data_IF_186228720798
#
_entry.id   IF_186228720798
#
_cell.length_a   1.000
_cell.length_b   1.000
_cell.length_c   1.000
_cell.angle_alpha   90.00
_cell.angle_beta   90.00
_cell.angle_gamma   90.00
#
_symmetry.space_group_name_H-M   'P 1'
#
loop_
_entity.id
_entity.type
_entity.pdbx_description
1 polymer ?
#
# COMPACT_ATOMS: atom_id res chain seq x y z
N UNK A 1 11.50 -4.89 -9.17
CA UNK A 1 10.67 -5.19 -9.48
C UNK A 1 9.47 -6.57 -8.92
N UNK A 2 8.65 -6.48 -9.42
CA UNK A 2 7.52 -8.04 -9.00
C UNK A 2 8.45 -8.91 -9.30
N UNK A 3 8.73 -9.77 -8.15
CA UNK A 3 9.29 -11.28 -8.51
C UNK A 3 7.61 -11.99 -8.39
N UNK A 4 7.70 -12.80 -9.66
CA UNK A 4 6.80 -13.74 -10.32
C UNK A 4 7.66 -14.58 -10.86
N UNK A 5 6.81 -15.77 -11.01
CA UNK A 5 6.57 -16.84 -11.62
C UNK A 5 7.12 -17.06 -12.72
N UNK A 6 7.12 -16.27 -13.65
CA UNK A 6 7.82 -16.37 -15.55
C UNK A 6 8.68 -15.50 -14.97
N UNK A 7 8.86 -14.87 -14.85
CA UNK A 7 10.12 -13.46 -14.43
C UNK A 7 11.56 -14.59 -13.76
N UNK A 8 10.64 -15.67 -12.75
CA UNK A 8 11.54 -16.40 -12.09
C UNK A 8 12.53 -17.77 -13.50
N UNK A 9 11.75 -18.05 -14.25
CA UNK A 9 12.17 -18.68 -15.38
C UNK A 9 13.66 -18.07 -15.64
N UNK A 10 13.89 -16.98 -16.01
CA UNK A 10 14.77 -16.38 -16.82
C UNK A 10 16.25 -15.27 -15.51
N UNK A 11 15.45 -15.51 -14.46
CA UNK A 11 16.25 -14.25 -13.55
C UNK A 11 16.22 -14.55 -12.14
N UNK A 12 16.87 -14.72 -11.38
CA UNK A 12 16.76 -14.87 -9.75
C UNK A 12 16.38 -13.52 -9.18
N UNK A 13 16.12 -13.49 -7.93
CA UNK A 13 15.74 -12.53 -7.27
C UNK A 13 16.42 -12.46 -5.98
N UNK A 14 16.82 -10.84 -5.43
CA UNK A 14 16.77 -11.11 -4.12
C UNK A 14 15.83 -11.03 -2.97
N UNK A 15 15.70 -11.18 -2.06
CA UNK A 15 15.10 -10.55 -0.84
C UNK A 15 14.28 -9.34 -0.90
N UNK A 16 13.28 -9.29 -0.69
CA UNK A 16 12.52 -7.96 -1.02
C UNK A 16 13.16 -6.88 -0.52
N UNK A 17 13.58 -5.46 -0.94
CA UNK A 17 13.87 -4.51 -0.54
C UNK A 17 13.03 -3.41 -0.31
N UNK A 18 11.37 -3.52 -0.74
CA UNK A 18 10.68 -2.79 -0.63
C UNK A 18 9.20 -3.32 -1.29
N UNK A 19 7.99 -3.17 0.14
CA UNK A 19 7.11 -3.87 -0.20
C UNK A 19 5.91 -2.48 -0.01
N UNK A 20 5.09 -2.03 -0.98
CA UNK A 20 4.10 -1.01 -1.06
C UNK A 20 3.05 -1.49 0.67
N UNK A 21 3.02 -0.58 1.39
CA UNK A 21 2.10 -1.10 1.90
C UNK A 21 0.65 -0.41 1.61
N UNK A 22 -0.40 -0.91 1.59
CA UNK A 22 -1.47 -0.56 1.86
C UNK A 22 -2.46 -0.01 2.84
N UNK A 23 -2.42 1.62 2.47
CA UNK A 23 -3.79 1.84 4.12
C UNK A 23 -4.57 2.93 3.45
N UNK A 24 -5.30 2.68 4.03
CA UNK A 24 -6.22 4.21 4.33
C UNK A 24 -6.42 5.22 4.67
N UNK A 25 -6.67 6.02 3.47
CA UNK A 25 -6.82 7.54 3.67
C UNK A 25 -7.96 7.92 3.83
N UNK A 26 -8.21 8.66 5.31
CA UNK A 26 -9.48 9.05 6.29
C UNK A 26 -9.86 10.60 6.80
N UNK A 27 -11.01 10.64 7.54
CA UNK A 27 -10.84 11.73 7.90
C UNK A 27 -10.11 11.92 9.41
N UNK A 28 -9.36 13.44 9.18
CA UNK A 28 -7.87 13.12 10.00
C UNK A 28 -8.67 12.79 11.88
N UNK A 29 -9.43 13.20 12.00
CA UNK A 29 -10.27 12.78 13.42
C UNK A 29 -10.11 11.55 13.16
N UNK A 30 -10.83 10.42 12.64
CA UNK A 30 -10.72 8.70 12.52
C UNK A 30 -9.31 8.14 12.74
N UNK A 31 -8.49 8.92 11.88
CA UNK A 31 -6.88 8.41 11.88
C UNK A 31 -6.21 9.00 13.26
N UNK A 32 -6.22 9.78 13.96
CA UNK A 32 -5.95 10.97 15.20
C UNK A 32 -6.25 9.24 15.86
N UNK A 33 -7.49 9.30 16.22
CA UNK A 33 -8.05 8.23 16.61
C UNK A 33 -8.02 6.49 16.60
N UNK A 34 -6.91 6.19 15.54
CA UNK A 34 -6.29 5.13 15.47
C UNK A 34 -4.90 4.92 14.92
N UNK A 35 -3.97 5.46 15.79
CA UNK A 35 -2.36 5.75 15.39
C UNK A 35 -1.43 4.20 16.09
N UNK A 36 -2.14 3.12 15.72
CA UNK A 36 -1.78 2.02 15.38
C UNK A 36 -1.59 1.33 14.24
N UNK A 37 -1.47 -0.04 13.76
CA UNK A 37 -1.64 -1.00 12.61
C UNK A 37 -2.89 -1.52 13.24
N UNK A 38 -4.12 -1.54 12.69
CA UNK A 38 -5.33 -2.45 12.73
C UNK A 38 -5.26 -3.68 12.01
N UNK A 39 -5.24 -4.74 13.28
CA UNK A 39 -5.50 -5.61 12.78
C UNK A 39 -6.84 -6.63 11.77
N UNK A 40 -6.98 -7.64 11.03
CA UNK A 40 -7.74 -7.78 10.00
C UNK A 40 -8.98 -8.71 10.82
N UNK A 41 -8.83 -8.73 12.14
CA UNK A 41 -10.34 -9.16 13.02
C UNK A 41 -11.04 -7.47 13.19
N UNK A 42 -10.61 -7.02 13.36
CA UNK A 42 -10.94 -5.75 13.42
C UNK A 42 -11.43 -4.85 12.43
N UNK A 43 -10.98 -4.99 11.35
CA UNK A 43 -11.29 -4.48 9.83
C UNK A 43 -13.15 -4.64 9.50
N UNK A 44 -13.48 -5.64 10.21
CA UNK A 44 -14.61 -6.05 9.84
C UNK A 44 -15.77 -5.03 10.59
N UNK A 45 -15.62 -4.53 11.32
CA UNK A 45 -16.32 -3.82 12.60
C UNK A 45 -16.11 -2.01 11.73
N UNK A 46 -15.14 -1.78 11.52
CA UNK A 46 -14.79 -0.56 11.08
C UNK A 46 -15.24 -0.58 9.64
N UNK A 47 -15.45 -1.43 8.29
CA UNK A 47 -15.38 -1.34 6.89
C UNK A 47 -16.94 -1.69 7.00
N UNK A 48 -17.41 -2.30 7.82
CA UNK A 48 -18.97 -3.08 7.15
C UNK A 48 -20.22 -1.55 7.14
N UNK A 49 -20.66 -1.64 6.25
CA UNK A 49 -21.39 -0.87 5.06
C UNK A 49 -20.57 0.25 4.92
N UNK A 50 -19.29 0.68 5.33
CA UNK A 50 -18.71 1.88 4.29
C UNK A 50 -18.24 1.78 2.85
N UNK A 51 -18.36 2.91 2.55
CA UNK A 51 -17.67 3.42 1.09
C UNK A 51 -16.31 3.75 1.14
N UNK A 52 -15.82 2.84 0.33
CA UNK A 52 -14.50 3.19 -0.35
C UNK A 52 -14.06 3.41 -1.32
N UNK A 53 -13.37 3.81 -1.81
CA UNK A 53 -13.00 4.06 -3.29
C UNK A 53 -11.13 4.18 -3.41
N UNK A 54 -10.67 3.87 -5.00
CA UNK A 54 -9.92 4.21 -4.78
C UNK A 54 -9.59 4.27 -6.87
N UNK A 55 -8.04 4.89 -7.04
CA UNK A 55 -8.04 4.75 -8.40
C UNK A 55 -8.17 3.95 -9.35
N UNK A 56 -8.46 4.04 -10.64
CA UNK A 56 -9.27 2.90 -11.28
C UNK A 56 -7.61 2.30 -11.71
N UNK A 57 -7.83 1.47 -11.97
CA UNK A 57 -6.79 0.61 -13.16
C UNK A 57 -5.49 0.17 -11.89
N UNK A 58 -5.73 0.31 -10.80
CA UNK A 58 -4.83 -0.21 -9.73
C UNK A 58 -4.68 -0.83 -9.00
N UNK A 59 -3.69 -1.81 -8.25
CA UNK A 59 -3.70 -3.36 -7.27
C UNK A 59 -4.93 -2.77 -6.12
N UNK A 60 -4.70 -1.44 -5.77
CA UNK A 60 -5.01 -0.69 -4.71
C UNK A 60 -6.80 -0.60 -4.85
N UNK A 61 -7.35 -0.47 -6.27
CA UNK A 61 -8.54 -0.69 -6.39
C UNK A 61 -8.87 -2.42 -6.57
N UNK A 62 -8.55 -3.19 -6.81
CA UNK A 62 -8.44 -4.41 -7.13
C UNK A 62 -8.99 -4.99 -5.50
N UNK A 63 -7.80 -4.44 -4.64
CA UNK A 63 -8.24 -5.02 -3.08
C UNK A 63 -9.41 -4.63 -2.53
N UNK A 64 -9.88 -3.60 -2.81
CA UNK A 64 -11.41 -3.48 -2.52
C UNK A 64 -12.23 -4.69 -2.26
N UNK A 65 -12.38 -4.73 -3.47
CA UNK A 65 -12.96 -6.37 -3.83
C UNK A 65 -13.13 -7.51 -2.50
N UNK A 66 -11.97 -7.29 -1.53
CA UNK A 66 -11.79 -7.94 -0.44
C UNK A 66 -12.26 -7.60 0.35
N UNK A 67 -12.06 -5.99 0.75
CA UNK A 67 -12.67 -5.40 1.53
C UNK A 67 -14.52 -5.66 1.32
N UNK A 68 -14.83 -5.84 0.76
CA UNK A 68 -16.33 -6.06 0.08
C UNK A 68 -16.66 -7.37 0.58
N UNK A 69 -16.16 -8.15 0.26
CA UNK A 69 -16.32 -9.74 0.41
C UNK A 69 -16.19 -9.96 1.58
N UNK A 70 -14.78 -9.75 2.68
CA UNK A 70 -14.81 -9.80 3.40
C UNK A 70 -14.89 -9.58 5.33
N UNK A 71 -15.29 -8.04 4.57
CA UNK A 71 -15.26 -7.50 5.35
C UNK A 71 -16.86 -6.31 5.23
N UNK A 72 -17.31 -6.44 4.25
CA UNK A 72 -18.91 -5.90 4.18
C UNK A 72 -18.80 -4.54 4.16
N UNK A 73 -17.77 -3.79 3.10
CA UNK A 73 -17.45 -2.81 2.60
C UNK A 73 -18.34 -2.56 1.39
N UNK A 74 -18.46 -1.25 0.86
CA UNK A 74 -19.06 -0.81 -0.50
C UNK A 74 -18.20 -0.07 -1.33
N UNK A 75 -17.93 -0.64 -2.21
CA UNK A 75 -16.54 -0.86 -2.94
C UNK A 75 -17.71 0.71 -4.21
N UNK A 76 -17.31 1.79 -4.30
CA UNK A 76 -17.53 2.89 -5.18
C UNK A 76 -16.76 2.77 -6.13
N UNK A 77 -17.81 3.32 -7.42
CA UNK A 77 -17.32 3.52 -8.51
C UNK A 77 -15.49 4.24 -8.59
N UNK A 78 -14.53 3.44 -9.01
CA UNK A 78 -13.53 4.24 -8.93
C UNK A 78 -13.25 5.07 -9.96
N UNK A 79 -12.23 6.53 -9.15
CA UNK A 79 -11.96 7.42 -10.02
C UNK A 79 -10.74 7.33 -10.65
N UNK A 80 -10.80 8.91 -11.71
CA UNK A 80 -9.77 8.71 -12.60
C UNK A 80 -8.13 8.73 -11.42
N UNK A 81 -8.30 10.09 -10.53
CA UNK A 81 -7.09 10.19 -9.25
C UNK A 81 -7.27 10.08 -8.37
N UNK A 82 -5.94 9.50 -7.73
CA UNK A 82 -6.15 9.71 -6.44
C UNK A 82 -6.47 10.78 -6.28
N UNK A 83 -6.09 11.95 -6.18
CA UNK A 83 -6.64 13.41 -5.98
C UNK A 83 -8.39 13.36 -5.72
N UNK A 84 -8.72 12.81 -7.04
CA UNK A 84 -10.12 12.71 -6.33
C UNK A 84 -10.64 12.18 -5.69
N UNK A 85 -10.69 10.78 -5.27
CA UNK A 85 -10.77 9.93 -3.96
C UNK A 85 -10.22 10.64 -3.22
N UNK A 86 -9.36 11.47 -2.85
CA UNK A 86 -9.37 12.09 -1.19
C UNK A 86 -10.01 13.59 -1.45
N UNK A 87 -10.65 13.67 -2.46
CA UNK A 87 -11.95 14.62 -2.43
C UNK A 87 -13.32 14.54 -1.58
N UNK A 88 -13.28 12.94 -2.22
CA UNK A 88 -14.36 12.24 -1.79
C UNK A 88 -14.62 11.95 -0.01
N UNK A 89 -13.34 11.40 0.51
CA UNK A 89 -13.23 10.99 1.49
C UNK A 89 -12.93 12.21 2.33
N UNK A 90 -12.65 13.37 2.24
CA UNK A 90 -12.77 14.72 2.40
C UNK A 90 -14.33 15.46 2.79
N UNK A 91 -15.28 15.13 1.61
CA UNK A 91 -16.44 15.41 1.36
C UNK A 91 -17.95 14.56 2.30
N UNK A 92 -16.74 13.19 2.91
CA UNK A 92 -17.90 12.18 3.53
C UNK A 92 -18.55 11.57 2.67
N UNK A 93 -18.23 11.31 0.82
CA UNK A 93 -18.52 10.97 -0.09
C UNK A 93 -18.61 9.42 0.28
N UNK A 94 -16.87 9.44 0.69
CA UNK A 94 -16.40 8.02 1.36
C UNK A 94 -16.08 7.88 2.27
N UNK A 95 -15.85 7.09 2.84
CA UNK A 95 -15.73 6.67 4.41
C UNK A 95 -13.74 6.62 4.28
N UNK A 96 -12.95 5.86 3.57
CA UNK A 96 -12.10 5.69 3.15
C UNK A 96 -11.51 5.68 2.14
N UNK A 97 -10.07 5.94 1.45
CA UNK A 97 -9.59 5.19 0.02
C UNK A 97 -8.33 4.81 0.25
N UNK A 98 -8.56 3.76 -0.76
CA UNK A 98 -7.08 2.83 -0.50
C UNK A 98 -5.95 3.94 -1.15
N UNK A 99 -4.71 3.30 -0.94
CA UNK A 99 -3.45 4.37 -1.75
C UNK A 99 -2.48 3.17 -0.75
N UNK A 100 -0.92 3.50 -1.58
CA UNK A 100 -0.10 2.75 -1.09
C UNK A 100 0.72 4.11 0.16
N UNK A 101 1.20 3.57 0.93
CA UNK A 101 1.79 4.76 1.92
C UNK A 101 2.32 5.69 1.27
N UNK A 102 3.53 5.56 0.65
CA UNK A 102 3.79 6.91 0.33
C UNK A 102 2.96 7.78 -0.43
N UNK A 103 1.79 7.45 -1.34
CA UNK A 103 0.97 7.79 -2.03
C UNK A 103 0.32 9.13 -0.94
N UNK A 104 -0.88 8.00 -0.26
CA UNK A 104 -1.05 8.33 1.16
C UNK A 104 -0.68 9.87 1.70
N UNK A 105 1.01 9.54 1.73
CA UNK A 105 1.77 10.64 2.63
C UNK A 105 2.00 11.99 1.57
N UNK A 106 1.78 11.72 0.33
CA UNK A 106 1.54 12.96 -0.71
C UNK A 106 0.00 13.59 -0.55
N UNK A 107 -0.95 12.86 -0.19
CA UNK A 107 -2.25 13.66 -0.23
C UNK A 107 -2.14 14.12 1.16
N UNK A 108 -2.28 13.34 2.24
CA UNK A 108 -2.58 13.98 3.80
C UNK A 108 -1.74 15.14 4.27
N UNK A 109 -0.08 15.22 3.48
CA UNK A 109 0.77 16.17 3.24
C UNK A 109 -0.04 17.32 2.93
N UNK A 110 -0.71 17.49 1.60
CA UNK A 110 -1.30 18.26 0.76
C UNK A 110 -2.63 18.89 1.75
N UNK A 111 -3.40 17.94 2.71
CA UNK A 111 -4.72 17.79 2.99
C UNK A 111 -4.95 17.54 4.26
N UNK A 112 -4.70 18.58 5.39
CA UNK A 112 -4.55 18.66 6.71
C UNK A 112 -5.82 18.28 7.00
N UNK A 113 -6.93 18.05 6.34
CA UNK A 113 -7.85 17.18 7.12
C UNK A 113 -7.98 16.09 6.70
N UNK A 114 -7.53 15.49 6.03
CA UNK A 114 -6.93 13.89 6.25
C UNK A 114 -6.24 13.37 6.89
N UNK A 115 -6.21 12.10 7.34
CA UNK A 115 -5.17 11.08 7.73
C UNK A 115 -5.03 9.98 7.45
N UNK A 116 -3.86 9.23 7.99
CA UNK A 116 -4.00 7.98 6.95
C UNK A 116 -3.58 6.79 8.61
N UNK A 117 -4.48 5.61 8.06
CA UNK A 117 -4.63 4.73 8.78
C UNK A 117 -4.27 3.73 8.26
N UNK A 118 -2.94 2.92 9.40
CA UNK A 118 -2.53 1.70 8.95
C UNK A 118 -3.31 0.40 9.56
N UNK A 119 -3.38 -0.49 7.92
CA UNK A 119 -3.99 -1.80 8.15
C UNK A 119 -2.97 -2.85 8.18
N UNK A 120 -3.48 -4.45 9.06
CA UNK A 120 -2.68 -5.39 8.75
C UNK A 120 -2.12 -5.35 7.46
N UNK A 121 -0.98 -6.16 6.57
CA UNK A 121 -0.95 -6.25 5.38
C UNK A 121 -1.25 -7.98 5.23
N UNK A 122 -1.66 -8.77 6.01
CA UNK A 122 -2.35 -10.27 5.75
C UNK A 122 -3.46 -9.98 5.35
N UNK A 123 -3.98 -9.11 4.94
CA UNK A 123 -5.86 -9.00 4.38
C UNK A 123 -5.24 -9.59 3.12
N UNK A 124 -4.09 -8.89 2.21
CA UNK A 124 -4.08 -8.84 0.89
C UNK A 124 -4.17 -10.14 0.41
N UNK A 125 -3.66 -11.21 0.93
CA UNK A 125 -3.82 -12.57 0.63
C UNK A 125 -2.56 -12.76 -0.60
N UNK A 126 -3.62 -13.30 -2.05
CA UNK A 126 -2.18 -13.17 -3.03
C UNK A 126 -1.88 -11.87 -3.01
N UNK A 127 -2.40 -10.79 -3.47
CA UNK A 127 -2.13 -9.57 -4.03
C UNK A 127 -1.18 -8.92 -2.95
N UNK A 128 -0.85 -9.70 -2.14
CA UNK A 128 0.36 -9.71 -0.86
C UNK A 128 1.69 -9.45 -2.32
N UNK A 129 2.22 -10.20 -3.03
CA UNK A 129 3.20 -10.38 -3.80
C UNK A 129 3.02 -9.50 -4.57
N UNK A 130 2.23 -8.89 -5.14
CA UNK A 130 2.10 -8.06 -6.46
C UNK A 130 2.83 -6.61 -5.71
N UNK A 131 2.76 -6.36 -4.52
CA UNK A 131 3.40 -5.18 -3.85
C UNK A 131 4.47 -5.30 -3.70
N UNK A 132 5.25 -5.85 -3.84
CA UNK A 132 6.55 -6.70 -3.67
C UNK A 132 7.94 -6.11 -4.71
N UNK A 133 8.68 -5.81 -4.36
CA UNK A 133 9.72 -5.34 -4.96
C UNK A 133 10.99 -5.73 -4.77
N UNK A 134 11.56 -6.68 -5.43
CA UNK A 134 13.15 -7.12 -5.54
C UNK A 134 14.05 -6.56 -6.70
N UNK A 135 15.39 -7.30 -6.18
CA UNK A 135 16.42 -6.84 -7.16
C UNK A 135 16.33 -8.38 -8.20
N UNK A 136 16.34 -7.95 -9.66
CA UNK A 136 16.59 -8.69 -10.24
C UNK A 136 17.95 -9.38 -10.51
N UNK A 137 18.59 -10.16 -10.72
CA UNK A 137 19.79 -10.49 -10.51
C UNK A 137 19.71 -11.91 -11.43
N UNK A 138 21.28 -12.03 -12.52
CA UNK A 138 21.34 -12.96 -13.64
C UNK A 138 20.91 -14.14 -12.78
N UNK A 139 20.77 -15.43 -13.48
CA UNK A 139 20.15 -16.65 -13.26
C UNK A 139 21.05 -17.86 -12.69
N UNK A 140 21.21 -17.50 -11.62
CA UNK A 140 22.47 -19.16 -11.04
C UNK A 140 24.04 -18.04 -10.87
N UNK A 141 23.50 -16.62 -10.15
CA UNK A 141 24.60 -15.80 -9.34
C UNK A 141 24.33 -15.67 -8.05
N UNK A 142 24.36 -17.07 -7.31
CA UNK A 142 24.13 -16.93 -6.03
C UNK A 142 25.12 -16.24 -5.30
N UNK A 143 26.14 -15.88 -5.40
CA UNK A 143 27.03 -14.78 -4.90
C UNK A 143 27.08 -13.49 -4.52
N UNK A 144 26.55 -12.82 -5.81
CA UNK A 144 25.88 -11.29 -5.76
C UNK A 144 24.36 -11.61 -5.22
N UNK A 145 23.92 -12.73 -5.20
CA UNK A 145 22.43 -12.60 -4.77
C UNK A 145 22.74 -12.88 -2.80
N UNK A 146 23.63 -13.58 -2.65
CA UNK A 146 23.85 -13.78 -1.14
C UNK A 146 24.34 -11.71 -0.45
N UNK A 147 25.38 -11.40 -1.17
CA UNK A 147 25.59 -10.21 -1.17
C UNK A 147 24.71 -9.27 -1.15
N UNK A 148 23.95 -8.83 -1.94
CA UNK A 148 23.00 -8.15 -2.25
C UNK A 148 21.61 -8.33 -1.03
N UNK A 149 21.60 -10.00 -0.31
CA UNK A 149 20.18 -9.93 0.60
C UNK A 149 21.16 -9.75 2.28
N UNK A 150 22.87 -9.59 2.35
CA UNK A 150 23.06 -9.17 3.61
C UNK A 150 23.11 -7.96 3.56
N UNK A 151 23.52 -7.31 2.63
CA UNK A 151 23.28 -5.75 2.50
C UNK A 151 21.41 -5.07 2.86
N UNK A 152 20.41 -5.73 2.41
CA UNK A 152 19.39 -5.04 2.67
C UNK A 152 18.87 -5.79 4.39
N UNK A 153 19.25 -6.92 4.68
CA UNK A 153 18.99 -7.36 6.30
C UNK A 153 19.53 -6.19 6.85
N UNK A 154 20.26 -5.36 6.40
CA UNK A 154 20.93 -4.49 7.56
C UNK A 154 19.83 -3.16 7.34
N UNK A 155 18.40 -3.09 6.84
CA UNK A 155 17.99 -2.04 6.41
C UNK A 155 16.40 -2.15 6.67
N UNK A 156 16.10 -1.85 8.40
CA UNK A 156 14.63 -1.82 8.62
C UNK A 156 13.54 -1.75 7.94
N UNK A 157 12.16 -1.83 7.98
CA UNK A 157 11.17 -1.23 7.21
C UNK A 157 11.16 0.07 7.87
N UNK A 158 11.37 0.76 8.63
CA UNK A 158 10.69 1.91 8.69
C UNK A 158 11.83 2.85 7.87
N UNK A 159 13.12 2.35 7.98
CA UNK A 159 13.96 3.06 7.23
C UNK A 159 13.92 3.15 5.83
N UNK A 160 13.29 1.98 4.81
CA UNK A 160 12.60 1.67 3.51
C UNK A 160 11.88 2.40 3.49
N UNK A 161 10.59 2.52 4.39
CA UNK A 161 9.41 3.51 4.14
C UNK A 161 9.91 4.99 3.98
N UNK A 162 11.11 5.39 4.65
CA UNK A 162 11.71 6.80 4.74
C UNK A 162 12.85 7.21 3.50
N UNK A 163 13.27 6.23 3.21
CA UNK A 163 13.81 6.35 1.50
C UNK A 163 12.81 7.18 0.61
N UNK A 164 11.97 5.70 0.58
CA UNK A 164 10.90 5.80 -0.41
C UNK A 164 10.25 7.21 -0.29
N UNK A 165 9.71 7.76 0.73
CA UNK A 165 9.34 8.85 0.64
C UNK A 165 9.75 10.26 0.57
N UNK A 166 11.26 10.28 0.82
CA UNK A 166 12.50 11.23 0.26
C UNK A 166 12.48 10.94 -1.17
N UNK A 167 12.66 9.76 -1.87
CA UNK A 167 12.27 9.59 -3.73
C UNK A 167 11.30 10.10 -4.07
N UNK A 168 10.23 10.25 -3.47
CA UNK A 168 8.89 10.77 -3.85
C UNK A 168 8.94 12.34 -3.88
N UNK A 169 9.37 12.48 -2.72
CA UNK A 169 9.53 14.27 -2.82
C UNK A 169 10.38 14.62 -3.61
N UNK A 170 11.69 13.98 -3.87
CA UNK A 170 12.52 14.32 -5.55
C UNK A 170 11.95 14.05 -6.63
N UNK A 171 11.20 13.23 -6.27
CA UNK A 171 10.80 12.85 -7.86
C UNK A 171 9.44 14.41 -8.42
N UNK A 172 9.29 14.54 -7.63
CA UNK A 172 8.17 16.41 -7.41
C UNK A 172 8.83 17.76 -7.91
N UNK A 173 9.96 17.38 -7.81
CA UNK A 173 10.77 18.61 -8.27
C UNK A 173 11.51 18.43 -9.58
#
# INVERSE_FOLDING_TARGET
MTDTEERRQSIDFSDEYYRSELVLVTSKEFADQNNRVIPSSELATILNGKNIVSQVSTVTDDVIEIFKEDYGANHLSPLATFADCAIDVKNNSAFAMTAEYPVAQAIVGSNKSLGIVRISQDILGEYLSELGVSIGIKKGNDNLKSCINQALSSIDQELRNQMMVESVSRSGE
#
